data_IF_836943487887
#
_entry.id   IF_836943487887
#
_cell.length_a   1.000
_cell.length_b   1.000
_cell.length_c   1.000
_cell.angle_alpha   90.00
_cell.angle_beta   90.00
_cell.angle_gamma   90.00
#
_symmetry.space_group_name_H-M   'P 1'
#
loop_
_entity.id
_entity.type
_entity.pdbx_description
1 polymer ?
#
# COMPACT_ATOMS: atom_id res chain seq x y z
N UNK A 1 -167.29 -63.60 -73.40
CA UNK A 1 -168.78 -64.80 -73.29
C UNK A 1 -169.63 -63.78 -71.94
N UNK A 2 -171.02 -63.67 -72.64
CA UNK A 2 -172.52 -63.04 -71.76
C UNK A 2 -171.81 -62.27 -70.28
N UNK A 3 -172.36 -61.31 -71.11
CA UNK A 3 -174.01 -60.81 -70.42
C UNK A 3 -174.30 -60.79 -69.09
N UNK A 4 -175.68 -60.27 -68.77
CA UNK A 4 -176.73 -59.54 -68.92
C UNK A 4 -176.79 -58.10 -67.54
N UNK A 5 -177.67 -57.13 -67.92
CA UNK A 5 -178.48 -56.09 -67.73
C UNK A 5 -178.51 -56.28 -66.19
N UNK A 6 -179.33 -55.33 -65.32
CA UNK A 6 -179.91 -54.60 -64.17
C UNK A 6 -180.92 -55.11 -64.33
N UNK A 7 -181.76 -55.39 -63.21
CA UNK A 7 -183.55 -55.15 -62.80
C UNK A 7 -183.75 -55.88 -61.57
N UNK A 8 -184.51 -55.27 -60.56
CA UNK A 8 -185.80 -54.31 -60.53
C UNK A 8 -185.06 -52.87 -59.10
N UNK A 9 -185.31 -51.63 -59.42
CA UNK A 9 -186.40 -50.93 -59.97
C UNK A 9 -187.30 -50.05 -58.66
N UNK A 10 -188.60 -50.73 -58.63
CA UNK A 10 -189.63 -50.16 -58.09
C UNK A 10 -189.83 -49.86 -56.70
N UNK A 11 -189.81 -50.96 -55.79
CA UNK A 11 -189.42 -50.60 -54.16
C UNK A 11 -188.68 -49.82 -53.40
N UNK A 12 -187.41 -49.41 -54.12
CA UNK A 12 -186.67 -48.68 -53.98
C UNK A 12 -187.14 -46.55 -54.42
N UNK A 13 -187.80 -46.65 -54.77
CA UNK A 13 -188.71 -45.47 -55.44
C UNK A 13 -189.76 -45.08 -54.39
N UNK A 14 -190.33 -45.72 -53.62
CA UNK A 14 -191.10 -44.91 -52.38
C UNK A 14 -190.52 -44.79 -51.13
N UNK A 15 -189.59 -45.87 -51.01
CA UNK A 15 -188.99 -45.73 -49.75
C UNK A 15 -187.93 -44.44 -49.83
N UNK A 16 -187.54 -43.78 -50.79
CA UNK A 16 -186.86 -42.42 -51.09
C UNK A 16 -187.68 -41.27 -51.01
N UNK A 17 -188.84 -41.67 -51.35
CA UNK A 17 -189.61 -40.42 -51.20
C UNK A 17 -189.97 -39.65 -49.85
N UNK A 18 -190.28 -40.95 -49.07
CA UNK A 18 -190.36 -40.52 -47.33
C UNK A 18 -189.16 -40.21 -46.65
N UNK A 19 -187.87 -40.69 -47.45
CA UNK A 19 -186.82 -39.89 -46.61
C UNK A 19 -186.33 -38.45 -46.67
N UNK A 20 -186.89 -38.20 -48.47
CA UNK A 20 -186.17 -36.91 -48.36
C UNK A 20 -187.25 -35.65 -47.88
N UNK A 21 -188.31 -35.99 -47.33
CA UNK A 21 -189.44 -35.12 -46.77
C UNK A 21 -189.00 -35.37 -44.96
N UNK A 22 -188.27 -35.99 -44.86
CA UNK A 22 -187.95 -35.97 -43.36
C UNK A 22 -186.46 -35.67 -43.07
N UNK A 23 -185.88 -35.29 -43.92
CA UNK A 23 -184.40 -34.66 -43.90
C UNK A 23 -184.90 -32.95 -43.69
N UNK A 24 -185.84 -32.88 -44.81
CA UNK A 24 -185.80 -30.81 -44.71
C UNK A 24 -186.53 -30.39 -43.53
N UNK A 25 -187.23 -30.64 -42.53
CA UNK A 25 -187.31 -29.92 -41.16
C UNK A 25 -186.85 -30.76 -39.60
N UNK A 26 -185.70 -31.23 -40.10
CA UNK A 26 -185.22 -31.12 -38.82
C UNK A 26 -183.71 -30.98 -39.17
N UNK A 27 -182.84 -30.06 -39.77
CA UNK A 27 -182.14 -29.12 -39.44
C UNK A 27 -182.07 -27.79 -38.71
N UNK A 28 -182.84 -27.61 -37.77
CA UNK A 28 -183.17 -26.65 -36.63
C UNK A 28 -182.61 -26.86 -35.27
N UNK A 29 -181.61 -26.56 -35.12
CA UNK A 29 -180.98 -26.54 -33.84
C UNK A 29 -179.56 -27.66 -33.73
N UNK A 30 -177.94 -26.96 -34.01
CA UNK A 30 -177.18 -27.21 -33.43
C UNK A 30 -176.98 -29.04 -34.00
N UNK A 31 -175.36 -28.87 -34.77
CA UNK A 31 -174.11 -29.58 -34.58
C UNK A 31 -173.72 -31.03 -35.04
N UNK A 32 -172.83 -31.46 -35.64
CA UNK A 32 -172.32 -32.43 -36.10
C UNK A 32 -173.25 -33.26 -37.37
N UNK A 33 -173.04 -33.94 -38.75
CA UNK A 33 -171.37 -34.31 -38.62
C UNK A 33 -170.87 -34.05 -39.78
N UNK A 34 -169.48 -33.86 -39.68
CA UNK A 34 -167.74 -33.35 -40.78
C UNK A 34 -167.97 -33.83 -41.75
N UNK A 35 -168.52 -35.31 -42.12
CA UNK A 35 -167.61 -36.09 -42.62
C UNK A 35 -168.38 -36.00 -44.28
N UNK A 36 -170.19 -35.49 -44.37
CA UNK A 36 -170.15 -35.36 -46.16
C UNK A 36 -169.98 -33.82 -46.84
N UNK A 37 -169.47 -32.74 -46.12
CA UNK A 37 -169.32 -31.83 -46.63
C UNK A 37 -167.56 -31.96 -46.88
N UNK A 38 -166.91 -32.10 -46.34
CA UNK A 38 -165.37 -32.67 -46.01
C UNK A 38 -164.72 -34.17 -47.10
N UNK A 39 -165.92 -34.73 -47.57
CA UNK A 39 -165.72 -35.56 -48.71
C UNK A 39 -165.33 -35.06 -49.28
N UNK A 40 -166.38 -33.95 -49.81
CA UNK A 40 -166.46 -33.40 -51.39
C UNK A 40 -165.48 -32.18 -51.23
N UNK A 41 -164.92 -31.61 -50.39
CA UNK A 41 -163.61 -30.64 -50.60
C UNK A 41 -162.22 -31.58 -50.65
N UNK A 42 -162.33 -32.70 -49.76
CA UNK A 42 -161.31 -33.73 -49.87
C UNK A 42 -161.36 -34.60 -51.29
N UNK A 43 -162.26 -34.67 -51.81
CA UNK A 43 -161.73 -35.10 -53.25
C UNK A 43 -162.38 -34.52 -54.57
N UNK A 44 -162.72 -33.02 -54.35
CA UNK A 44 -162.03 -32.06 -55.01
C UNK A 44 -160.94 -31.53 -55.39
N UNK A 45 -160.31 -31.51 -53.89
CA UNK A 45 -158.61 -31.61 -53.68
C UNK A 45 -157.89 -32.53 -54.91
N UNK A 46 -158.52 -33.89 -54.16
CA UNK A 46 -157.82 -34.66 -54.54
C UNK A 46 -158.34 -34.93 -55.95
N UNK A 47 -159.23 -34.59 -56.95
CA UNK A 47 -159.30 -34.04 -58.50
C UNK A 47 -158.45 -33.39 -58.77
N UNK A 48 -158.21 -31.99 -58.48
CA UNK A 48 -157.16 -31.20 -58.90
C UNK A 48 -155.69 -31.67 -58.82
N UNK A 49 -155.30 -32.19 -57.52
CA UNK A 49 -154.08 -32.81 -57.51
C UNK A 49 -153.92 -33.91 -58.18
N UNK A 50 -154.92 -34.81 -58.21
CA UNK A 50 -154.39 -36.18 -59.10
C UNK A 50 -154.50 -35.56 -60.34
N UNK A 51 -155.19 -34.73 -61.37
CA UNK A 51 -155.20 -33.82 -62.48
C UNK A 51 -154.13 -33.27 -62.94
N UNK A 52 -152.85 -32.61 -61.85
CA UNK A 52 -151.72 -32.16 -62.03
C UNK A 52 -150.69 -33.54 -62.11
N UNK A 53 -150.98 -33.98 -61.61
CA UNK A 53 -150.05 -35.45 -61.95
C UNK A 53 -150.14 -35.77 -63.53
N UNK A 54 -149.58 -35.73 -64.94
CA UNK A 54 -149.07 -36.13 -65.73
C UNK A 54 -148.14 -36.88 -65.60
N UNK A 55 -147.41 -38.15 -66.42
CA UNK A 55 -146.64 -38.78 -66.67
C UNK A 55 -144.99 -37.80 -66.16
N UNK A 56 -145.53 -36.61 -67.38
CA UNK A 56 -144.50 -35.58 -67.47
C UNK A 56 -144.04 -34.98 -66.01
N UNK A 57 -144.83 -34.42 -65.56
CA UNK A 57 -144.74 -33.72 -64.22
C UNK A 57 -144.34 -34.82 -63.41
N UNK A 58 -144.05 -35.76 -63.01
CA UNK A 58 -143.79 -36.82 -61.95
C UNK A 58 -142.12 -36.83 -62.89
N UNK A 59 -142.24 -36.77 -63.91
CA UNK A 59 -140.97 -36.93 -64.87
C UNK A 59 -139.71 -35.47 -64.47
N UNK A 60 -140.59 -34.83 -64.80
CA UNK A 60 -140.09 -33.23 -64.61
C UNK A 60 -139.77 -32.89 -62.99
N UNK A 61 -140.79 -33.03 -62.33
CA UNK A 61 -140.25 -33.24 -60.56
C UNK A 61 -139.17 -33.93 -60.00
N UNK A 62 -138.90 -35.61 -60.68
CA UNK A 62 -137.61 -36.30 -60.50
C UNK A 62 -136.52 -35.60 -60.72
N UNK A 63 -136.65 -35.20 -62.21
CA UNK A 63 -135.80 -34.64 -63.04
C UNK A 63 -135.00 -33.43 -61.99
N UNK A 64 -136.01 -32.91 -61.93
CA UNK A 64 -135.70 -31.34 -61.00
C UNK A 64 -135.46 -31.59 -59.04
N UNK A 65 -135.97 -32.51 -58.86
CA UNK A 65 -135.84 -33.35 -57.80
C UNK A 65 -133.83 -33.88 -57.85
N UNK A 66 -133.47 -34.42 -58.61
CA UNK A 66 -132.36 -35.28 -59.25
C UNK A 66 -131.40 -33.56 -59.38
N UNK A 67 -131.75 -33.10 -59.96
CA UNK A 67 -130.91 -31.80 -60.27
C UNK A 67 -130.58 -31.19 -59.08
N UNK A 68 -132.01 -30.46 -58.20
CA UNK A 68 -131.48 -30.15 -56.51
C UNK A 68 -130.69 -31.03 -55.45
N UNK A 69 -131.12 -32.32 -55.82
CA UNK A 69 -130.07 -33.38 -55.33
C UNK A 69 -128.54 -33.46 -55.85
N UNK A 70 -128.39 -33.46 -56.94
CA UNK A 70 -127.14 -32.65 -57.72
C UNK A 70 -126.48 -31.79 -57.26
N UNK A 71 -126.93 -30.58 -57.14
CA UNK A 71 -126.77 -29.31 -56.65
C UNK A 71 -126.27 -29.39 -54.60
N UNK A 72 -127.29 -29.92 -54.43
CA UNK A 72 -126.89 -29.92 -52.52
C UNK A 72 -125.46 -30.99 -52.45
N UNK A 73 -125.67 -31.90 -53.62
CA UNK A 73 -124.58 -32.58 -52.73
C UNK A 73 -122.89 -31.77 -53.42
N UNK A 74 -123.17 -31.34 -54.66
CA UNK A 74 -122.47 -29.84 -55.21
C UNK A 74 -121.35 -29.57 -54.07
N UNK A 75 -122.68 -28.52 -53.50
CA UNK A 75 -122.35 -27.39 -52.57
C UNK A 75 -121.83 -28.25 -51.28
N UNK A 76 -122.02 -29.41 -50.63
CA UNK A 76 -121.76 -30.08 -49.90
C UNK A 76 -120.35 -30.18 -50.10
N UNK A 77 -120.12 -30.76 -51.07
CA UNK A 77 -118.86 -31.59 -51.60
C UNK A 77 -117.75 -30.28 -51.99
N UNK A 78 -118.29 -28.97 -51.83
CA UNK A 78 -117.40 -27.74 -52.36
C UNK A 78 -116.95 -27.17 -50.90
N UNK A 79 -118.52 -27.03 -49.61
CA UNK A 79 -118.20 -27.15 -48.12
C UNK A 79 -117.67 -28.03 -47.42
N UNK A 80 -117.54 -29.02 -48.18
CA UNK A 80 -116.68 -30.17 -47.60
C UNK A 80 -114.58 -29.94 -47.42
N UNK A 81 -114.74 -29.29 -49.19
CA UNK A 81 -113.88 -29.40 -49.56
C UNK A 81 -112.90 -28.05 -49.12
N UNK A 82 -113.66 -26.38 -48.66
CA UNK A 82 -113.49 -25.76 -47.65
C UNK A 82 -112.93 -26.33 -46.74
N UNK A 83 -113.89 -27.10 -45.75
CA UNK A 83 -113.73 -27.18 -44.52
C UNK A 83 -112.52 -27.88 -44.20
N UNK A 84 -112.00 -28.72 -45.35
CA UNK A 84 -110.87 -29.63 -45.49
C UNK A 84 -109.56 -28.75 -45.58
N UNK A 85 -109.47 -27.74 -46.89
CA UNK A 85 -108.97 -26.68 -46.71
C UNK A 85 -108.63 -26.26 -45.63
N UNK A 86 -109.64 -25.55 -45.14
CA UNK A 86 -108.96 -24.53 -43.50
C UNK A 86 -108.71 -25.51 -42.49
N UNK A 87 -108.99 -27.08 -42.68
CA UNK A 87 -108.12 -28.03 -41.80
C UNK A 87 -107.19 -28.19 -42.16
N UNK A 88 -106.34 -28.52 -43.53
CA UNK A 88 -104.93 -28.20 -43.99
C UNK A 88 -104.38 -26.93 -43.55
N UNK A 89 -104.84 -25.84 -44.32
CA UNK A 89 -104.07 -24.40 -43.50
C UNK A 89 -104.05 -24.62 -42.03
N UNK A 90 -104.97 -25.23 -40.87
CA UNK A 90 -104.84 -25.07 -39.62
C UNK A 90 -103.66 -26.07 -39.21
N UNK A 91 -104.02 -27.22 -39.91
CA UNK A 91 -102.49 -28.18 -39.47
C UNK A 91 -101.23 -27.82 -39.88
N UNK A 92 -101.15 -26.73 -41.36
CA UNK A 92 -100.04 -25.74 -41.62
C UNK A 92 -99.39 -24.67 -40.25
N UNK A 93 -100.61 -24.01 -40.12
CA UNK A 93 -99.98 -23.20 -38.94
C UNK A 93 -99.92 -23.92 -37.54
N UNK A 94 -100.61 -24.77 -37.50
CA UNK A 94 -100.21 -25.69 -36.05
C UNK A 94 -98.35 -26.19 -36.63
N UNK A 95 -98.17 -27.08 -37.43
CA UNK A 95 -96.96 -27.19 -37.62
C UNK A 95 -95.74 -25.67 -37.66
N UNK A 96 -96.55 -24.82 -38.20
CA UNK A 96 -95.56 -23.43 -38.45
C UNK A 96 -95.04 -23.41 -36.95
N UNK A 97 -96.42 -23.12 -36.05
CA UNK A 97 -96.44 -22.63 -34.84
C UNK A 97 -95.27 -23.58 -33.62
N UNK A 98 -95.69 -24.71 -33.85
CA UNK A 98 -94.90 -25.75 -33.20
C UNK A 98 -93.36 -25.63 -33.31
N UNK A 99 -92.53 -25.23 -34.53
CA UNK A 99 -91.26 -24.89 -34.84
C UNK A 99 -91.13 -23.79 -34.19
N UNK A 100 -92.17 -22.58 -34.64
CA UNK A 100 -91.55 -21.52 -33.78
C UNK A 100 -91.15 -21.51 -32.34
N UNK A 101 -92.56 -22.72 -31.53
CA UNK A 101 -91.93 -22.27 -30.32
C UNK A 101 -90.51 -23.26 -29.90
N UNK A 102 -90.23 -23.71 -30.85
CA UNK A 102 -88.79 -24.68 -30.38
C UNK A 102 -88.13 -23.56 -30.92
N UNK A 103 -87.99 -22.83 -31.84
CA UNK A 103 -86.67 -21.74 -32.05
C UNK A 103 -86.51 -20.44 -30.98
N UNK A 104 -88.03 -20.57 -30.22
CA UNK A 104 -88.10 -19.85 -29.15
C UNK A 104 -87.33 -20.16 -27.70
N UNK A 105 -87.73 -21.51 -27.72
CA UNK A 105 -87.39 -22.82 -26.44
C UNK A 105 -85.98 -22.60 -26.92
N UNK A 106 -85.08 -22.53 -28.01
CA UNK A 106 -83.39 -22.45 -28.54
C UNK A 106 -82.91 -21.64 -27.92
N UNK A 107 -83.64 -20.35 -28.07
CA UNK A 107 -83.01 -18.94 -28.11
C UNK A 107 -83.38 -18.84 -26.70
N UNK A 108 -84.88 -19.54 -25.75
CA UNK A 108 -84.45 -19.38 -24.82
C UNK A 108 -83.08 -19.99 -23.82
N UNK A 109 -82.79 -20.90 -24.38
CA UNK A 109 -81.79 -22.10 -24.10
C UNK A 109 -80.36 -21.00 -24.19
N UNK A 110 -80.31 -20.47 -25.03
CA UNK A 110 -79.07 -19.61 -25.85
C UNK A 110 -78.66 -18.29 -24.91
N UNK A 111 -80.19 -17.94 -24.41
CA UNK A 111 -80.30 -16.36 -23.54
C UNK A 111 -79.68 -16.87 -22.13
N UNK A 112 -80.29 -18.08 -21.53
CA UNK A 112 -79.96 -18.59 -20.40
C UNK A 112 -78.28 -18.84 -20.27
N UNK A 113 -78.01 -19.74 -21.64
CA UNK A 113 -76.68 -19.72 -21.29
C UNK A 113 -75.56 -18.76 -21.48
N UNK A 114 -75.97 -17.49 -22.07
CA UNK A 114 -75.36 -16.63 -22.46
C UNK A 114 -75.25 -15.67 -21.49
N UNK A 115 -76.61 -15.30 -20.48
CA UNK A 115 -76.43 -14.92 -19.29
C UNK A 115 -75.71 -15.82 -18.46
N UNK A 116 -75.59 -16.79 -18.01
CA UNK A 116 -74.62 -17.64 -17.40
C UNK A 116 -73.27 -17.28 -17.60
N UNK A 117 -72.72 -17.58 -18.41
CA UNK A 117 -71.48 -17.04 -18.90
C UNK A 117 -71.09 -15.25 -19.13
N UNK A 118 -71.40 -14.87 -19.22
CA UNK A 118 -71.94 -13.27 -18.72
C UNK A 118 -71.48 -13.10 -17.08
N UNK A 119 -72.33 -13.73 -16.41
CA UNK A 119 -71.86 -13.46 -14.47
C UNK A 119 -70.80 -14.23 -14.51
N UNK A 120 -70.81 -15.43 -14.93
CA UNK A 120 -68.75 -15.83 -14.52
C UNK A 120 -68.05 -15.30 -14.81
N UNK A 121 -68.14 -14.64 -16.25
CA UNK A 121 -67.52 -13.27 -16.51
C UNK A 121 -67.06 -12.29 -15.35
N UNK A 122 -68.12 -11.61 -14.90
CA UNK A 122 -68.18 -10.65 -14.47
C UNK A 122 -67.67 -10.95 -12.98
N UNK A 123 -68.08 -12.11 -12.63
CA UNK A 123 -67.12 -12.65 -11.10
C UNK A 123 -65.42 -12.79 -11.45
N UNK A 124 -65.51 -13.50 -12.32
CA UNK A 124 -63.57 -13.74 -12.83
C UNK A 124 -62.97 -12.46 -12.83
N UNK A 125 -63.67 -11.35 -13.66
CA UNK A 125 -62.97 -10.22 -13.68
C UNK A 125 -62.92 -9.43 -12.16
N UNK A 126 -64.04 -9.38 -10.93
CA UNK A 126 -63.89 -9.27 -9.68
C UNK A 126 -62.67 -9.98 -9.11
N UNK A 127 -62.68 -11.29 -9.42
CA UNK A 127 -61.94 -11.98 -8.07
C UNK A 127 -60.18 -11.44 -9.10
N UNK A 128 -59.91 -11.42 -10.51
CA UNK A 128 -59.21 -10.90 -11.24
C UNK A 128 -58.51 -9.58 -10.69
N UNK A 129 -59.30 -8.34 -10.42
CA UNK A 129 -59.45 -7.19 -9.83
C UNK A 129 -58.75 -6.95 -8.45
N UNK A 130 -59.47 -8.13 -7.73
CA UNK A 130 -59.09 -8.54 -6.51
C UNK A 130 -57.48 -8.43 -6.22
N UNK A 131 -57.39 -9.81 -6.86
CA UNK A 131 -55.77 -10.31 -6.61
C UNK A 131 -54.82 -9.27 -6.91
N UNK A 132 -55.33 -8.81 -8.21
CA UNK A 132 -54.24 -7.42 -8.38
C UNK A 132 -53.96 -5.91 -7.31
N UNK A 133 -55.14 -6.01 -7.25
CA UNK A 133 -55.15 -4.77 -5.65
C UNK A 133 -54.30 -5.23 -4.98
N UNK A 134 -54.19 -6.74 -4.35
CA UNK A 134 -54.36 -7.01 -2.85
C UNK A 134 -52.20 -7.53 -3.76
N UNK A 135 -52.06 -7.63 -4.51
CA UNK A 135 -50.68 -7.78 -4.84
C UNK A 135 -50.01 -6.73 -5.23
N UNK A 136 -50.28 -5.75 -5.56
CA UNK A 136 -50.14 -4.25 -5.61
C UNK A 136 -50.05 -3.71 -4.08
N UNK A 137 -50.71 -3.81 -3.23
CA UNK A 137 -50.77 -3.62 -1.76
C UNK A 137 -49.33 -4.29 -1.13
N UNK A 138 -49.26 -5.30 -1.35
CA UNK A 138 -48.28 -6.31 -0.56
C UNK A 138 -47.14 -6.18 -1.29
N UNK A 139 -46.82 -5.75 -2.92
CA UNK A 139 -45.62 -4.73 -3.30
C UNK A 139 -45.55 -3.47 -3.05
N UNK A 140 -46.52 -2.34 -2.67
CA UNK A 140 -46.26 -1.59 -2.06
C UNK A 140 -45.89 -1.47 -0.96
N UNK A 141 -45.86 -2.71 -0.06
CA UNK A 141 -45.54 -2.56 1.48
C UNK A 141 -44.27 -3.13 1.21
N UNK A 142 -43.81 -3.87 0.60
CA UNK A 142 -42.33 -4.64 0.41
C UNK A 142 -41.23 -3.71 0.17
N UNK A 143 -41.89 -2.87 -0.99
CA UNK A 143 -41.18 -1.81 -1.78
C UNK A 143 -40.85 -0.68 -0.11
N UNK A 144 -42.02 -0.29 0.25
CA UNK A 144 -42.09 1.07 1.28
C UNK A 144 -40.58 0.40 2.67
N UNK A 145 -40.84 -1.05 3.15
CA UNK A 145 -40.29 -1.93 3.81
C UNK A 145 -38.86 -2.06 3.42
N UNK A 146 -38.68 -1.95 1.98
CA UNK A 146 -36.86 -2.30 1.77
C UNK A 146 -36.60 -0.81 1.48
N UNK A 147 -37.09 0.02 1.27
CA UNK A 147 -36.53 1.69 1.67
C UNK A 147 -36.01 1.93 2.67
N UNK A 148 -37.48 1.86 3.83
CA UNK A 148 -36.57 1.79 5.29
C UNK A 148 -36.08 1.52 5.73
N UNK A 149 -35.25 -0.04 5.08
CA UNK A 149 -34.43 -1.00 5.81
C UNK A 149 -33.00 -0.17 5.18
N UNK A 150 -33.30 0.09 4.18
CA UNK A 150 -32.17 0.30 3.36
C UNK A 150 -31.71 2.23 3.72
N UNK A 151 -32.23 3.01 4.03
CA UNK A 151 -32.58 3.98 4.72
C UNK A 151 -31.66 3.55 6.10
N UNK A 152 -32.42 3.00 6.82
CA UNK A 152 -31.35 2.33 8.33
C UNK A 152 -29.93 2.00 7.75
N UNK A 153 -29.87 1.05 6.81
CA UNK A 153 -28.18 0.60 6.37
C UNK A 153 -27.47 1.51 6.28
N UNK A 154 -28.19 2.68 5.21
CA UNK A 154 -27.11 4.20 4.83
C UNK A 154 -27.04 4.85 5.99
N UNK A 155 -27.99 5.39 7.18
CA UNK A 155 -27.58 6.12 8.27
C UNK A 155 -26.25 5.28 9.04
N UNK A 156 -26.52 3.92 9.34
CA UNK A 156 -25.80 2.76 9.75
C UNK A 156 -24.05 3.42 9.28
N UNK A 157 -24.55 2.93 8.35
CA UNK A 157 -23.11 3.21 6.98
C UNK A 157 -22.42 4.43 7.38
N UNK A 158 -22.79 5.44 6.65
CA UNK A 158 -22.52 6.89 7.28
C UNK A 158 -22.21 6.82 8.32
N UNK A 159 -22.85 6.89 9.40
CA UNK A 159 -22.31 6.83 11.00
C UNK A 159 -20.66 6.06 11.19
N UNK A 160 -20.52 4.73 10.84
CA UNK A 160 -19.58 3.89 10.64
C UNK A 160 -18.25 4.94 9.70
N UNK A 161 -18.65 5.23 8.52
CA UNK A 161 -17.83 6.04 7.89
C UNK A 161 -17.60 7.29 8.88
N UNK A 162 -17.82 7.81 9.20
CA UNK A 162 -17.56 9.30 10.17
C UNK A 162 -16.87 8.80 11.24
N UNK A 163 -17.30 7.91 12.53
CA UNK A 163 -16.58 7.46 13.22
C UNK A 163 -15.16 6.63 12.78
N UNK A 164 -15.18 5.86 11.82
CA UNK A 164 -13.75 5.68 10.94
C UNK A 164 -12.77 6.70 10.96
N UNK A 165 -13.36 7.77 10.09
CA UNK A 165 -12.67 9.01 9.68
C UNK A 165 -12.27 9.76 10.71
N UNK A 166 -12.89 9.90 11.90
CA UNK A 166 -12.73 10.71 13.06
C UNK A 166 -11.58 9.57 14.09
N UNK A 167 -11.58 8.08 13.94
CA UNK A 167 -10.32 7.28 14.44
C UNK A 167 -9.07 7.65 13.78
N UNK A 168 -9.21 7.75 12.24
CA UNK A 168 -8.39 7.70 11.67
C UNK A 168 -7.45 9.00 11.48
N UNK A 169 -8.14 10.02 11.79
CA UNK A 169 -7.62 11.59 12.03
C UNK A 169 -6.99 11.56 13.26
N UNK A 170 -7.63 10.76 14.47
CA UNK A 170 -7.16 11.35 16.16
C UNK A 170 -5.46 10.28 15.78
N UNK A 171 -5.66 9.35 15.13
CA UNK A 171 -4.29 8.09 15.28
C UNK A 171 -3.29 8.96 14.77
N UNK A 172 -3.76 9.73 13.46
CA UNK A 172 -2.51 10.25 12.74
C UNK A 172 -2.42 11.48 13.62
N UNK A 173 -3.11 12.43 14.22
CA UNK A 173 -2.99 13.30 15.39
C UNK A 173 -1.68 12.96 16.21
N UNK A 174 -2.12 11.97 16.88
CA UNK A 174 -1.10 11.12 17.99
C UNK A 174 -0.09 10.78 17.66
N UNK A 175 0.08 10.17 16.60
CA UNK A 175 1.14 9.86 15.70
C UNK A 175 2.41 10.94 15.28
N UNK A 176 1.78 11.63 14.65
CA UNK A 176 2.30 12.80 14.72
C UNK A 176 2.80 13.68 15.32
N UNK A 177 2.64 13.91 16.69
CA UNK A 177 2.59 14.42 17.92
C UNK A 177 4.08 13.79 18.69
N UNK A 178 3.94 12.64 18.29
CA UNK A 178 4.37 11.43 19.03
C UNK A 178 5.86 11.71 18.26
N UNK A 179 5.53 11.63 16.88
CA UNK A 179 7.01 11.43 16.13
C UNK A 179 7.71 13.16 16.40
N UNK A 180 6.53 14.03 16.44
CA UNK A 180 7.64 15.49 16.71
C UNK A 180 8.22 15.58 18.10
N UNK A 181 7.63 14.95 19.48
CA UNK A 181 7.96 14.57 20.51
C UNK A 181 9.16 13.94 20.27
N UNK A 182 9.66 12.60 19.69
CA UNK A 182 10.66 11.70 19.64
C UNK A 182 11.53 12.50 19.13
N UNK A 183 11.66 13.27 17.70
CA UNK A 183 12.24 13.87 17.25
C UNK A 183 13.24 15.45 17.96
N UNK A 184 12.25 15.73 18.55
CA UNK A 184 12.74 17.02 19.50
C UNK A 184 13.51 16.37 20.91
N UNK A 185 13.38 15.42 21.18
CA UNK A 185 13.80 14.56 22.06
C UNK A 185 15.55 13.81 21.70
N UNK A 186 15.26 13.14 20.55
CA UNK A 186 16.51 13.24 19.94
C UNK A 186 17.66 14.51 19.58
N UNK A 187 16.94 15.16 19.33
CA UNK A 187 18.14 16.64 18.85
C UNK A 187 18.11 17.26 20.49
N UNK A 188 17.51 17.49 21.29
CA UNK A 188 17.81 17.48 22.89
C UNK A 188 19.23 16.75 23.08
N UNK A 189 19.00 15.44 23.15
CA UNK A 189 19.88 14.32 23.46
C UNK A 189 21.86 14.70 22.87
N UNK A 190 21.15 14.74 21.38
CA UNK A 190 21.92 15.16 20.66
C UNK A 190 23.11 16.18 20.95
N UNK A 191 21.96 17.31 20.99
CA UNK A 191 22.72 18.80 21.71
C UNK A 191 23.61 18.54 22.87
N UNK A 192 22.87 17.94 24.05
CA UNK A 192 23.51 17.56 25.53
C UNK A 192 24.95 17.11 25.08
N UNK A 193 24.90 15.85 24.60
CA UNK A 193 25.84 15.54 24.12
C UNK A 193 27.34 16.07 23.29
N UNK A 194 26.75 16.65 22.44
CA UNK A 194 27.87 17.66 21.45
C UNK A 194 27.90 18.93 22.79
N UNK A 195 27.33 19.36 23.66
CA UNK A 195 27.98 20.19 24.14
C UNK A 195 28.39 19.74 25.61
N UNK A 196 28.58 18.57 25.89
CA UNK A 196 29.65 17.67 26.56
C UNK A 196 30.92 17.27 26.15
N UNK A 197 30.79 16.99 24.86
CA UNK A 197 31.88 16.32 24.12
C UNK A 197 32.96 17.63 23.62
N UNK A 198 32.23 19.07 23.46
CA UNK A 198 33.08 20.44 23.61
C UNK A 198 33.64 20.73 24.86
N UNK A 199 32.91 20.65 26.05
CA UNK A 199 33.43 20.85 27.19
C UNK A 199 34.60 20.56 27.63
N UNK A 200 34.64 18.78 27.05
CA UNK A 200 35.62 17.66 27.39
C UNK A 200 36.42 18.65 26.81
N UNK A 201 36.98 18.36 25.62
CA UNK A 201 37.86 18.99 24.34
C UNK A 201 37.79 19.84 24.99
N UNK A 202 37.34 21.15 25.32
CA UNK A 202 38.12 22.05 26.32
C UNK A 202 38.84 22.30 27.48
N UNK A 203 38.28 21.73 27.84
CA UNK A 203 38.99 21.05 29.23
C UNK A 203 40.29 20.27 29.18
N UNK A 204 40.25 19.42 28.17
CA UNK A 204 41.36 18.62 28.01
C UNK A 204 42.78 19.93 26.90
N UNK A 205 42.05 20.59 26.15
CA UNK A 205 43.16 21.78 25.81
C UNK A 205 43.92 22.46 26.88
N UNK A 206 42.80 22.83 27.44
CA UNK A 206 43.39 24.22 28.95
C UNK A 206 43.87 23.27 29.73
N UNK A 207 43.91 21.97 30.25
CA UNK A 207 44.60 20.92 30.50
C UNK A 207 46.35 20.80 30.17
N UNK A 208 45.72 20.67 28.80
CA UNK A 208 47.56 20.13 27.94
C UNK A 208 47.87 21.43 27.77
N UNK A 209 47.62 22.94 27.72
CA UNK A 209 47.88 23.87 27.76
C UNK A 209 48.72 24.18 29.16
N UNK A 210 48.11 24.28 29.59
CA UNK A 210 49.39 24.76 31.28
C UNK A 210 50.16 24.02 31.46
N UNK A 211 49.98 22.62 30.97
CA UNK A 211 51.03 21.54 31.53
C UNK A 211 52.31 22.23 30.33
N UNK A 212 51.76 22.09 29.06
CA UNK A 212 52.95 23.01 28.21
C UNK A 212 53.34 24.41 28.20
N UNK A 213 52.39 24.89 28.97
CA UNK A 213 53.02 26.46 29.31
C UNK A 213 53.91 25.87 30.72
N UNK A 214 53.87 25.42 31.62
CA UNK A 214 54.80 25.06 32.76
C UNK A 214 56.45 24.15 32.23
N UNK A 215 56.27 23.14 31.47
CA UNK A 215 57.51 23.14 30.88
C UNK A 215 58.10 24.09 29.87
N UNK A 216 57.48 25.00 29.19
CA UNK A 216 58.04 25.85 28.65
C UNK A 216 58.81 27.16 29.20
N UNK A 217 57.93 27.53 30.80
CA UNK A 217 58.18 28.11 31.60
C UNK A 217 59.72 27.86 32.54
N UNK A 218 59.66 26.32 33.03
CA UNK A 218 60.84 25.48 33.14
C UNK A 218 62.10 25.40 32.12
N UNK A 219 61.64 25.46 30.77
CA UNK A 219 62.76 25.32 29.98
C UNK A 219 63.45 26.65 29.59
N UNK A 220 62.71 27.76 29.91
CA UNK A 220 63.17 29.04 29.51
C UNK A 220 63.67 29.46 30.54
N UNK A 221 63.53 28.93 31.69
CA UNK A 221 64.13 29.23 33.22
C UNK A 221 65.78 28.67 33.40
N UNK A 222 65.76 27.58 32.43
CA UNK A 222 66.92 26.84 32.45
C UNK A 222 68.15 27.10 31.79
N UNK A 223 67.02 27.54 30.31
CA UNK A 223 68.13 28.35 29.56
C UNK A 223 68.91 29.54 29.43
N UNK A 224 67.96 30.93 30.91
CA UNK A 224 67.88 31.90 31.23
C UNK A 224 69.21 31.83 32.87
N UNK A 225 69.20 30.74 33.23
CA UNK A 225 69.61 30.56 34.43
C UNK A 225 71.59 30.04 33.84
N UNK A 226 71.53 29.43 32.94
CA UNK A 226 72.56 28.80 32.27
C UNK A 226 73.21 29.69 30.89
N UNK A 227 72.43 30.46 30.80
CA UNK A 227 72.89 31.38 29.47
C UNK A 227 74.54 31.92 29.83
N UNK A 228 74.41 32.83 30.91
CA UNK A 228 76.01 33.28 31.27
C UNK A 228 77.28 32.60 31.50
N UNK A 229 76.61 31.08 31.87
CA UNK A 229 77.69 30.23 31.30
C UNK A 229 78.03 29.58 30.42
N UNK A 230 77.44 29.75 29.47
CA UNK A 230 77.25 29.24 28.08
C UNK A 230 77.80 30.29 27.06
N UNK A 231 78.15 31.33 27.57
CA UNK A 231 78.64 32.65 27.11
C UNK A 231 80.33 32.77 27.39
N UNK A 232 80.31 32.52 29.09
CA UNK A 232 81.68 32.18 29.44
C UNK A 232 82.69 31.09 28.86
N UNK A 233 81.64 29.64 28.76
CA UNK A 233 82.42 28.78 27.79
C UNK A 233 82.92 29.07 26.99
N UNK A 234 82.30 29.71 26.10
CA UNK A 234 82.18 30.19 24.77
C UNK A 234 83.10 30.75 24.38
N UNK A 235 83.59 32.14 25.40
CA UNK A 235 84.50 33.21 25.33
C UNK A 235 86.23 32.70 26.00
N UNK A 236 85.62 31.74 26.89
CA UNK A 236 86.87 31.12 27.72
C UNK A 236 86.87 29.95 25.69
N UNK A 237 86.56 29.27 25.19
CA UNK A 237 86.62 28.29 24.05
C UNK A 237 87.33 29.46 22.96
N UNK A 238 86.77 30.46 22.50
CA UNK A 238 87.11 31.16 21.39
C UNK A 238 88.69 31.75 21.97
N UNK A 239 89.32 32.17 23.17
CA UNK A 239 90.29 32.50 23.64
C UNK A 239 91.65 31.60 24.08
N UNK A 240 91.02 30.18 24.32
CA UNK A 240 91.66 29.10 24.89
C UNK A 240 92.91 28.77 23.73
N UNK A 241 92.71 29.20 22.50
CA UNK A 241 93.93 29.13 21.88
C UNK A 241 95.11 30.25 22.07
N UNK A 242 94.43 31.25 21.95
CA UNK A 242 95.89 32.27 22.25
C UNK A 242 96.74 32.50 23.61
N UNK A 243 95.89 31.74 24.73
CA UNK A 243 96.32 31.60 25.75
C UNK A 243 97.34 30.53 25.78
N UNK A 244 97.36 29.02 24.93
CA UNK A 244 97.83 28.03 24.89
C UNK A 244 99.22 28.58 24.07
N UNK A 245 98.75 29.26 23.18
CA UNK A 245 99.87 29.35 22.28
C UNK A 245 101.11 30.34 23.09
N UNK A 246 100.57 31.61 24.03
CA UNK A 246 101.03 32.26 24.73
C UNK A 246 102.03 31.73 25.79
N UNK A 247 101.08 30.54 26.82
CA UNK A 247 101.78 29.33 27.51
C UNK A 247 102.88 28.43 26.88
N UNK A 248 102.57 28.42 25.43
CA UNK A 248 103.74 27.28 24.82
C UNK A 248 104.98 28.53 24.59
N UNK A 249 104.87 29.63 23.66
CA UNK A 249 105.76 30.69 23.83
C UNK A 249 106.61 30.63 25.19
N UNK A 250 105.99 31.30 25.86
CA UNK A 250 106.58 31.96 27.62
C UNK A 250 107.32 30.18 28.04
N UNK A 251 106.71 28.93 28.35
CA UNK A 251 107.20 27.94 28.74
C UNK A 251 108.67 27.51 27.60
N UNK A 252 108.85 27.79 26.41
CA UNK A 252 109.62 28.28 25.27
C UNK A 252 110.79 28.90 25.46
N UNK A 253 110.36 29.99 25.76
CA UNK A 253 111.51 31.38 26.02
C UNK A 253 112.36 30.87 27.34
N UNK A 254 111.29 30.57 28.53
CA UNK A 254 112.21 30.39 29.78
C UNK A 254 113.10 28.87 29.73
N UNK A 255 112.58 27.71 29.36
CA UNK A 255 113.67 26.76 28.79
C UNK A 255 114.67 26.97 28.18
N UNK A 256 114.64 28.07 27.15
CA UNK A 256 115.90 28.48 26.21
C UNK A 256 116.73 29.41 27.06
N UNK A 257 116.08 30.35 28.00
CA UNK A 257 116.80 30.97 28.91
C UNK A 257 117.45 30.65 30.39
N UNK A 258 116.60 29.05 30.49
CA UNK A 258 117.36 27.99 31.43
C UNK A 258 118.07 27.23 31.23
N UNK A 259 118.20 26.92 29.93
CA UNK A 259 119.30 25.86 28.99
C UNK A 259 120.08 26.82 28.89
N UNK A 260 120.47 28.21 28.53
CA UNK A 260 120.95 29.10 27.89
C UNK A 260 122.09 29.29 29.50
N UNK A 261 121.10 29.71 30.67
CA UNK A 261 122.00 30.07 31.69
C UNK A 261 122.81 28.51 32.14
N UNK A 262 122.28 27.85 32.26
CA UNK A 262 123.07 26.64 32.71
C UNK A 262 123.85 26.17 31.93
N UNK A 263 124.01 26.38 30.32
CA UNK A 263 125.32 26.15 29.50
C UNK A 263 126.28 27.01 29.70
N UNK A 264 126.05 28.55 30.04
CA UNK A 264 126.85 29.13 30.37
C UNK A 264 127.73 29.21 31.66
N UNK A 265 127.12 28.89 32.71
CA UNK A 265 127.51 28.88 34.03
C UNK A 265 127.98 27.19 33.98
N UNK A 266 127.78 25.89 33.20
CA UNK A 266 128.94 25.13 32.84
C UNK A 266 129.58 25.13 32.01
N UNK A 267 129.99 26.02 30.83
CA UNK A 267 130.79 26.86 30.25
C UNK A 267 131.95 27.71 31.12
N UNK A 268 131.59 28.96 32.02
CA UNK A 268 132.08 29.16 32.64
C UNK A 268 133.03 28.40 33.88
N UNK A 269 132.34 27.14 34.81
CA UNK A 269 132.78 26.34 35.55
C UNK A 269 134.32 25.75 34.69
N UNK A 270 133.79 25.18 33.35
CA UNK A 270 134.99 24.26 32.89
C UNK A 270 135.97 24.87 32.00
N UNK A 271 135.87 26.31 31.86
CA UNK A 271 137.10 27.30 31.74
C UNK A 271 137.85 27.65 33.27
N UNK A 272 137.06 27.97 34.14
CA UNK A 272 137.71 27.91 35.71
C UNK A 272 138.45 26.75 35.91
N UNK A 273 137.76 25.25 35.67
CA UNK A 273 139.07 24.31 35.80
C UNK A 273 139.59 24.04 35.12
N UNK A 274 139.68 24.93 33.76
CA UNK A 274 140.72 25.05 32.58
C UNK A 274 141.84 25.78 33.06
N UNK A 275 141.46 27.50 33.58
CA UNK A 275 142.44 28.13 33.88
C UNK A 275 143.26 27.32 35.43
N UNK A 276 142.15 27.11 36.62
CA UNK A 276 143.34 26.22 37.68
C UNK A 276 144.22 25.23 37.47
N UNK A 277 143.67 24.41 36.70
CA UNK A 277 145.13 23.10 36.08
C UNK A 277 146.07 24.10 35.38
N UNK A 278 145.75 25.00 34.50
CA UNK A 278 146.72 25.05 33.42
C UNK A 278 147.69 26.39 34.60
N UNK A 279 147.30 26.51 35.60
CA UNK A 279 147.93 27.62 36.84
C UNK A 279 148.58 26.60 37.78
N UNK A 280 148.12 25.31 37.48
CA UNK A 280 148.81 23.71 38.47
C UNK A 280 150.20 23.69 38.17
N UNK A 281 149.25 23.57 36.54
CA UNK A 281 151.06 23.12 35.45
C UNK A 281 152.03 24.16 35.17
N UNK A 282 151.80 25.50 35.36
CA UNK A 282 152.67 26.76 35.54
C UNK A 282 153.39 26.68 36.99
N UNK A 283 152.67 26.56 37.93
CA UNK A 283 153.50 26.89 38.97
C UNK A 283 154.14 25.64 39.44
N UNK A 284 153.89 24.23 38.79
CA UNK A 284 154.58 22.93 38.44
C UNK A 284 155.98 23.12 38.00
N UNK A 285 155.73 24.03 36.65
CA UNK A 285 156.84 24.11 35.89
C UNK A 285 158.18 25.23 36.26
N UNK A 286 157.12 26.26 37.18
CA UNK A 286 158.09 27.09 38.17
C UNK A 286 159.06 26.71 39.11
N UNK A 287 158.33 25.50 39.91
CA UNK A 287 159.01 24.55 41.07
C UNK A 287 160.34 23.90 40.04
N UNK A 288 159.56 23.35 39.04
CA UNK A 288 160.60 22.72 38.50
C UNK A 288 162.22 23.62 37.88
N UNK A 289 161.64 24.38 37.29
CA UNK A 289 162.55 25.68 36.52
C UNK A 289 163.69 26.43 37.72
N UNK A 290 162.94 26.53 38.89
CA UNK A 290 163.78 26.63 40.36
C UNK A 290 164.13 25.54 41.45
N UNK A 291 164.02 24.37 40.58
CA UNK A 291 164.75 23.08 41.15
C UNK A 291 165.99 23.02 40.10
N UNK A 292 165.55 23.11 39.24
CA UNK A 292 166.98 23.18 38.40
C UNK A 292 167.89 24.60 38.33
N UNK A 293 167.87 25.71 38.65
CA UNK A 293 168.05 26.56 38.89
C UNK A 293 169.11 25.90 40.20
N UNK A 294 168.44 25.94 41.14
CA UNK A 294 169.35 25.68 42.86
C UNK A 294 169.75 24.39 42.14
N UNK A 295 169.74 23.30 41.52
CA UNK A 295 170.98 21.95 40.97
C UNK A 295 171.93 22.21 40.32
N UNK A 296 171.50 23.72 39.29
CA UNK A 296 172.65 24.50 38.19
C UNK A 296 173.90 25.12 39.87
N UNK A 297 172.89 26.20 40.43
CA UNK A 297 173.88 26.69 41.43
C UNK A 297 174.69 25.84 42.67
N UNK A 298 174.30 24.37 42.56
CA UNK A 298 174.98 23.25 43.54
C UNK A 298 175.85 22.83 42.55
N UNK A 299 175.41 22.41 41.66
CA UNK A 299 176.63 21.64 40.31
C UNK A 299 177.91 23.06 40.19
N UNK A 300 177.79 24.30 39.73
CA UNK A 300 178.53 25.13 39.88
C UNK A 300 179.33 25.83 41.62
N UNK A 301 178.97 25.28 42.33
CA UNK A 301 179.86 25.47 43.77
C UNK A 301 180.54 23.86 43.83
N UNK A 302 179.87 22.71 43.66
CA UNK A 302 180.81 21.83 43.59
C UNK A 302 182.03 21.62 42.70
N UNK A 303 181.44 22.29 41.13
CA UNK A 303 182.63 22.67 40.33
C UNK A 303 183.69 23.51 41.06
N UNK A 304 183.28 24.49 41.56
CA UNK A 304 183.78 25.50 41.83
C UNK A 304 184.87 24.92 43.53
N UNK A 305 184.41 23.92 44.26
CA UNK A 305 184.55 23.07 45.27
C UNK A 305 185.57 22.32 44.53
N UNK A 306 185.79 21.66 43.48
CA UNK A 306 186.52 21.09 42.67
C UNK A 306 187.68 21.37 42.43
N UNK A 307 187.85 22.53 41.54
CA UNK A 307 188.65 23.36 40.98
C UNK A 307 189.18 24.33 42.73
N UNK A 308 189.03 24.18 43.56
CA UNK A 308 189.78 24.55 44.57
C UNK A 308 190.31 23.28 45.74
N UNK A 309 190.03 22.00 45.38
CA UNK A 309 190.42 21.10 45.71
C UNK A 309 191.66 20.51 45.20
N UNK A 310 192.01 20.74 43.61
CA UNK A 310 192.66 20.52 42.69
C UNK A 310 193.64 21.73 42.62
N UNK A 311 193.82 22.80 43.03
CA UNK A 311 194.60 24.11 43.52
C UNK A 311 195.00 23.06 44.67
N UNK A 312 194.25 22.96 46.16
CA UNK A 312 195.39 22.38 47.13
C UNK A 312 195.53 21.09 46.81
N UNK A 313 195.39 20.01 46.14
CA UNK A 313 195.94 19.20 45.60
C UNK A 313 197.43 19.19 45.02
N UNK A 314 197.59 20.41 43.94
CA UNK A 314 198.56 20.76 43.62
C UNK A 314 199.36 21.45 44.78
N UNK A 315 199.21 22.25 45.83
CA UNK A 315 199.84 23.44 46.27
C UNK A 315 200.13 21.98 47.43
N UNK A 316 199.89 20.81 47.47
CA UNK A 316 200.08 19.96 48.64
C UNK A 316 201.28 19.12 48.35
N UNK A 317 201.67 19.05 46.51
CA UNK A 317 202.22 17.81 46.19
C UNK A 317 203.59 18.64 46.11
N UNK A 318 203.32 20.17 45.77
CA UNK A 318 204.50 20.76 45.30
C UNK A 318 205.48 20.99 46.93
N UNK A 319 205.06 21.33 48.21
CA UNK A 319 205.25 21.14 49.48
C UNK A 319 205.90 20.00 49.93
N UNK A 320 205.86 18.95 48.99
CA UNK A 320 206.61 17.70 49.72
C UNK A 320 207.61 17.32 49.52
N UNK A 321 208.52 17.77 48.02
CA UNK A 321 209.38 16.91 47.44
C UNK A 321 210.49 18.32 47.89
N UNK A 322 210.75 19.47 48.57
CA UNK A 322 211.57 20.38 48.46
C UNK A 322 212.81 20.51 49.33
N UNK A 323 212.41 19.63 50.65
CA UNK A 323 213.83 19.73 51.45
C UNK A 323 214.04 18.13 52.66
N UNK A 324 214.57 17.22 51.78
CA UNK A 324 215.14 16.24 51.89
C UNK A 324 217.02 16.27 51.55
N UNK A 325 216.97 17.11 51.28
CA UNK A 325 218.65 17.20 51.00
C UNK A 325 219.63 18.34 51.47
N UNK A 326 220.32 17.87 53.12
CA UNK A 326 221.81 18.32 53.50
C UNK A 326 221.28 17.98 54.97
N UNK A 327 222.30 17.16 55.52
CA UNK A 327 223.66 16.60 55.26
C UNK A 327 224.29 17.64 55.40
N UNK A 328 225.08 16.89 56.59
CA UNK A 328 226.62 17.13 57.63
C UNK A 328 226.82 18.61 57.65
N UNK A 329 227.93 18.58 58.64
CA UNK A 329 229.34 18.47 59.35
C UNK A 329 229.51 20.01 59.90
N UNK A 330 229.54 19.81 61.39
CA UNK A 330 231.06 19.99 62.25
C UNK A 330 230.86 22.08 62.38
N UNK A 331 231.06 21.50 63.75
CA UNK A 331 232.34 22.69 64.43
C UNK A 331 232.17 24.08 64.54
N UNK A 332 232.34 24.84 65.67
CA UNK A 332 232.95 25.99 66.31
C UNK A 332 232.73 27.35 66.23
N UNK A 333 232.19 27.66 67.34
CA UNK A 333 232.86 28.89 68.00
C UNK A 333 232.47 30.41 68.01
N UNK A 334 232.04 31.20 68.32
CA UNK A 334 231.91 32.38 69.14
C UNK A 334 231.84 33.42 67.55
N UNK A 335 231.09 34.29 67.36
CA UNK A 335 230.71 35.08 66.79
C UNK A 335 229.64 34.53 65.90
#
# INVERSE_FOLDING_TARGET
MVMVAREDSKQKIFQAFEQILADRKKTDSKIATKEQEAEKTKNQQVLEVASTYTVNSIVTGLADLQLEFGNVVNDLSEKLSEEVSKLEELKLAINVETKHLQELQEIRIVADALHILTQEHQENLKILDKNYSQYQEELEKDIVHKHQLWEIEQEEFESKVQEDSELLIRERQLQETDYQYELERQRKIETDQYEEFKRDQQREQQTVNQEKEKQWAEREKIIAENHALFEEYQQAIETFPSQLDEAVKKAREEAIKEVHQNGKVKAELLEKDWEATKRSYEFKIQSLEENIQKRATEIENLYNQLQDTLKQSQSLTLKAFENSSNINSKDRNKN
#
